data_IF_180847833077
#
_entry.id   IF_180847833077
#
_cell.length_a   1.000
_cell.length_b   1.000
_cell.length_c   1.000
_cell.angle_alpha   90.00
_cell.angle_beta   90.00
_cell.angle_gamma   90.00
#
_symmetry.space_group_name_H-M   'P 1'
#
loop_
_entity.id
_entity.type
_entity.pdbx_description
1 polymer ?
#
# COMPACT_ATOMS: atom_id res chain seq x y z
N UNK A 1 54.85 -47.17 31.12
CA UNK A 1 53.78 -46.38 31.07
C UNK A 1 52.94 -45.26 30.66
N UNK A 2 54.43 -44.69 29.45
CA UNK A 2 53.06 -43.62 28.84
C UNK A 2 52.55 -44.33 27.55
N UNK A 3 52.74 -44.82 26.82
CA UNK A 3 52.45 -45.39 26.10
C UNK A 3 50.76 -45.76 25.98
N UNK A 4 50.62 -46.69 26.76
CA UNK A 4 49.08 -47.08 27.31
C UNK A 4 48.15 -45.73 27.71
N UNK A 5 48.60 -44.71 28.08
CA UNK A 5 47.58 -43.46 28.44
C UNK A 5 47.59 -43.29 27.00
N UNK A 6 48.83 -42.55 26.31
CA UNK A 6 48.06 -42.14 24.46
C UNK A 6 47.19 -43.25 23.86
N UNK A 7 47.45 -43.96 23.99
CA UNK A 7 46.28 -44.93 23.26
C UNK A 7 45.03 -44.93 23.65
N UNK A 8 44.91 -44.69 25.10
CA UNK A 8 43.32 -44.56 25.46
C UNK A 8 43.06 -42.66 25.62
N UNK A 9 43.92 -42.39 25.28
CA UNK A 9 43.33 -40.69 24.48
C UNK A 9 42.99 -40.49 23.38
N UNK A 10 43.49 -41.60 22.76
CA UNK A 10 42.78 -41.80 21.19
C UNK A 10 41.19 -42.21 20.85
N UNK A 11 41.09 -42.91 21.98
CA UNK A 11 40.04 -43.75 21.96
C UNK A 11 38.54 -43.15 22.30
N UNK A 12 39.18 -42.00 22.68
CA UNK A 12 37.49 -40.77 23.13
C UNK A 12 38.18 -39.38 22.48
N UNK A 13 38.88 -39.47 21.73
CA UNK A 13 38.47 -38.79 20.33
C UNK A 13 37.73 -38.90 19.53
N UNK A 14 36.17 -38.69 20.39
CA UNK A 14 34.57 -37.84 19.93
C UNK A 14 35.32 -37.29 18.32
N UNK A 15 34.87 -37.77 17.18
CA UNK A 15 35.17 -37.04 16.43
C UNK A 15 34.60 -35.62 16.39
N UNK A 16 34.87 -34.18 16.70
CA UNK A 16 34.12 -33.19 17.05
C UNK A 16 33.74 -33.16 15.52
N UNK A 17 32.79 -33.09 14.84
CA UNK A 17 31.99 -33.27 13.88
C UNK A 17 32.15 -31.43 13.45
N UNK A 18 33.28 -31.00 12.83
CA UNK A 18 33.51 -29.74 12.27
C UNK A 18 31.74 -29.43 11.63
N UNK A 19 31.42 -28.71 12.12
CA UNK A 19 30.54 -28.12 11.27
C UNK A 19 30.49 -28.01 9.81
N UNK A 20 30.29 -28.78 9.05
CA UNK A 20 30.44 -29.04 7.33
C UNK A 20 30.36 -27.71 6.64
N UNK A 21 31.09 -27.14 6.55
CA UNK A 21 31.12 -25.45 6.36
C UNK A 21 30.27 -25.28 5.10
N UNK A 22 30.25 -26.51 4.38
CA UNK A 22 29.26 -26.27 2.88
C UNK A 22 27.72 -26.41 3.40
N UNK A 23 27.04 -27.14 4.39
CA UNK A 23 25.94 -27.54 4.92
C UNK A 23 25.90 -26.08 5.83
N UNK A 24 26.55 -25.12 6.26
CA UNK A 24 26.56 -24.01 7.29
C UNK A 24 26.24 -22.82 6.12
N UNK A 25 26.98 -23.05 4.63
CA UNK A 25 26.53 -22.43 3.58
C UNK A 25 25.31 -22.35 3.13
N UNK A 26 24.78 -23.74 2.65
CA UNK A 26 23.96 -24.13 2.30
C UNK A 26 22.56 -23.38 3.74
N UNK A 27 22.33 -24.21 4.50
CA UNK A 27 21.22 -23.24 5.29
C UNK A 27 21.33 -21.72 5.13
N UNK A 28 22.47 -20.86 4.46
CA UNK A 28 22.39 -19.39 4.56
C UNK A 28 21.79 -18.99 3.61
N UNK A 29 21.94 -19.51 2.60
CA UNK A 29 21.70 -19.66 1.29
C UNK A 29 19.73 -19.74 1.51
N UNK A 30 19.45 -20.99 2.37
CA UNK A 30 17.87 -21.41 1.94
C UNK A 30 17.10 -19.96 2.84
N UNK A 31 18.00 -19.89 3.97
CA UNK A 31 17.71 -18.40 4.95
C UNK A 31 17.53 -17.37 3.96
N UNK A 32 18.29 -16.65 3.37
CA UNK A 32 18.99 -15.77 2.65
C UNK A 32 17.60 -15.69 1.29
N UNK A 33 17.09 -16.75 0.91
CA UNK A 33 16.01 -17.02 -0.64
C UNK A 33 14.42 -17.09 0.43
N UNK A 34 14.76 -17.81 1.34
CA UNK A 34 13.18 -17.15 2.14
C UNK A 34 13.09 -15.86 2.38
N UNK A 35 13.88 -15.22 3.11
CA UNK A 35 13.96 -13.92 3.47
C UNK A 35 13.47 -12.91 2.26
N UNK A 36 14.63 -13.43 1.21
CA UNK A 36 14.23 -12.31 -0.22
C UNK A 36 12.81 -12.69 -0.63
N UNK A 37 12.58 -13.53 -0.99
CA UNK A 37 10.76 -14.11 -1.14
C UNK A 37 10.01 -13.23 -0.34
N UNK A 38 9.74 -13.62 0.90
CA UNK A 38 8.76 -12.85 1.93
C UNK A 38 9.06 -11.47 1.39
N UNK A 39 10.61 -11.03 0.93
CA UNK A 39 10.64 -9.23 1.12
C UNK A 39 9.57 -9.34 -0.42
N UNK A 40 9.73 -9.85 -1.34
CA UNK A 40 9.38 -9.32 -2.67
C UNK A 40 7.82 -9.56 -3.07
N UNK A 41 7.35 -11.05 -1.63
CA UNK A 41 5.80 -10.94 -1.73
C UNK A 41 5.07 -9.73 -1.09
N UNK A 42 5.67 -9.51 0.28
CA UNK A 42 4.94 -8.40 1.05
C UNK A 42 5.15 -7.02 0.53
N UNK A 43 7.03 -6.81 -0.06
CA UNK A 43 6.80 -5.36 -1.60
C UNK A 43 5.41 -5.41 -2.62
N UNK A 44 5.38 -6.87 -3.54
CA UNK A 44 3.91 -7.17 -3.84
C UNK A 44 3.01 -6.49 -3.43
N UNK A 45 2.65 -6.84 -2.44
CA UNK A 45 1.47 -6.24 -1.93
C UNK A 45 1.21 -5.17 -1.13
N UNK A 46 2.59 -4.41 -0.96
CA UNK A 46 2.53 -2.85 -0.50
C UNK A 46 1.93 -2.28 -1.85
N UNK A 47 2.74 -2.40 -3.02
CA UNK A 47 2.25 -2.17 -4.00
C UNK A 47 1.19 -2.07 -4.62
N UNK A 48 -0.01 -3.28 -4.63
CA UNK A 48 -1.37 -3.74 -4.46
C UNK A 48 -2.21 -3.24 -4.00
N UNK A 49 -1.72 -2.46 -2.68
CA UNK A 49 -2.48 -1.27 -1.82
C UNK A 49 -2.46 -0.40 -2.03
N UNK A 50 -1.47 0.32 -2.61
CA UNK A 50 -0.90 1.65 -2.88
C UNK A 50 -1.54 1.94 -4.23
N UNK A 51 -2.28 0.56 -5.11
CA UNK A 51 -2.01 1.27 -6.36
C UNK A 51 -3.98 0.84 -6.31
N UNK A 52 -4.17 0.30 -5.17
CA UNK A 52 -5.59 0.54 -4.71
C UNK A 52 -6.01 1.97 -3.84
N UNK A 53 -5.04 1.82 -2.64
CA UNK A 53 -5.17 3.32 -2.21
C UNK A 53 -5.63 4.26 -3.35
N UNK A 54 -4.91 4.76 -4.52
CA UNK A 54 -4.68 5.16 -5.44
C UNK A 54 -5.83 5.47 -6.18
N UNK A 55 -6.63 4.31 -6.46
CA UNK A 55 -7.67 4.37 -7.15
C UNK A 55 -9.27 4.50 -6.45
N UNK A 56 -8.89 4.24 -4.93
CA UNK A 56 -9.91 4.30 -4.30
C UNK A 56 -10.12 5.71 -3.75
N UNK A 57 -9.04 6.35 -3.56
CA UNK A 57 -8.87 8.08 -2.99
C UNK A 57 -9.50 9.10 -4.70
N UNK A 58 -9.19 8.21 -5.72
CA UNK A 58 -9.61 8.97 -7.50
C UNK A 58 -11.16 8.59 -7.29
N UNK A 59 -11.68 7.13 -7.25
CA UNK A 59 -13.01 6.97 -6.88
C UNK A 59 -13.69 8.08 -6.24
N UNK A 60 -13.44 8.27 -4.70
CA UNK A 60 -13.74 9.53 -4.04
C UNK A 60 -13.63 10.53 -4.39
N UNK A 61 -12.71 11.14 -4.79
CA UNK A 61 -12.71 12.14 -5.52
C UNK A 61 -14.03 12.28 -6.98
N UNK A 62 -13.98 11.67 -7.61
CA UNK A 62 -14.95 11.32 -8.82
C UNK A 62 -16.72 11.36 -7.94
N UNK A 63 -16.83 10.35 -7.14
CA UNK A 63 -17.80 10.50 -6.13
C UNK A 63 -18.27 11.92 -6.02
N UNK A 64 -17.71 12.89 -5.32
CA UNK A 64 -17.57 13.98 -4.61
C UNK A 64 -17.99 15.08 -5.85
N UNK A 65 -17.67 14.68 -6.74
CA UNK A 65 -17.68 15.61 -8.00
C UNK A 65 -19.04 15.55 -8.41
N UNK A 66 -19.43 14.10 -8.70
CA UNK A 66 -21.01 13.76 -9.18
C UNK A 66 -22.08 14.29 -7.73
N UNK A 67 -21.33 13.98 -6.97
CA UNK A 67 -22.67 14.82 -5.94
C UNK A 67 -22.40 16.07 -5.82
N UNK A 68 -21.47 17.23 -6.25
CA UNK A 68 -21.62 18.47 -6.42
C UNK A 68 -22.70 18.57 -8.18
N UNK A 69 -21.96 17.86 -8.38
CA UNK A 69 -23.18 18.02 -10.31
C UNK A 69 -24.44 17.91 -9.71
N UNK A 70 -25.11 16.92 -9.06
CA UNK A 70 -26.23 16.60 -8.40
C UNK A 70 -27.35 17.45 -7.83
N UNK A 71 -26.04 18.00 -7.10
CA UNK A 71 -26.79 19.73 -6.27
C UNK A 71 -26.46 21.32 -6.90
N UNK A 72 -26.04 20.68 -7.55
CA UNK A 72 -26.40 22.21 -9.00
C UNK A 72 -27.60 21.78 -9.94
N UNK A 73 -27.83 20.71 -9.88
CA UNK A 73 -28.77 20.05 -11.14
C UNK A 73 -30.23 20.18 -9.67
N UNK A 74 -30.36 20.11 -8.42
CA UNK A 74 -31.40 20.34 -8.09
C UNK A 74 -31.39 21.63 -7.15
N UNK A 75 -30.68 22.50 -7.69
CA UNK A 75 -30.74 24.03 -6.83
C UNK A 75 -30.62 25.08 -8.48
N UNK A 76 -30.94 24.01 -9.50
CA UNK A 76 -31.37 24.60 -10.90
C UNK A 76 -32.90 23.91 -10.95
N UNK A 77 -33.42 22.90 -10.63
CA UNK A 77 -34.97 22.30 -10.43
C UNK A 77 -35.60 23.70 -9.61
N UNK A 78 -34.79 23.42 -8.37
CA UNK A 78 -35.72 24.66 -7.10
C UNK A 78 -35.74 26.00 -7.87
N UNK A 79 -34.69 26.32 -8.36
CA UNK A 79 -35.03 27.77 -9.22
C UNK A 79 -35.91 28.24 -10.01
N UNK A 80 -36.43 26.89 -10.98
CA UNK A 80 -37.06 26.40 -12.26
C UNK A 80 -38.42 26.67 -11.26
N UNK A 81 -38.52 25.67 -10.22
CA UNK A 81 -40.03 25.35 -9.21
C UNK A 81 -40.58 26.93 -8.58
N UNK A 82 -39.15 28.01 -8.69
CA UNK A 82 -39.20 29.27 -8.29
C UNK A 82 -39.55 29.36 -6.39
N UNK A 83 -39.11 28.28 -5.94
CA UNK A 83 -38.92 27.55 -4.69
C UNK A 83 -37.54 28.39 -3.61
N UNK A 84 -36.83 28.57 -4.42
CA UNK A 84 -35.79 29.69 -4.15
C UNK A 84 -35.75 31.17 -4.80
N UNK A 85 -34.93 32.29 -4.04
CA UNK A 85 -34.99 33.12 -4.64
C UNK A 85 -33.62 33.96 -5.52
N UNK A 86 -33.93 34.48 -6.35
CA UNK A 86 -32.58 34.54 -7.11
C UNK A 86 -31.53 34.95 -6.36
N UNK A 87 -31.00 36.27 -5.42
CA UNK A 87 -30.10 36.27 -4.95
C UNK A 87 -29.44 35.10 -4.04
N UNK A 88 -30.13 34.26 -3.61
CA UNK A 88 -29.87 33.14 -2.90
C UNK A 88 -29.15 31.83 -3.59
N UNK A 89 -29.79 31.73 -4.97
CA UNK A 89 -29.60 30.66 -5.97
C UNK A 89 -28.00 31.26 -6.77
N UNK A 90 -28.08 32.83 -6.67
CA UNK A 90 -26.68 33.34 -6.82
C UNK A 90 -25.63 32.83 -6.22
N UNK A 91 -25.79 33.21 -4.96
CA UNK A 91 -24.54 32.83 -3.89
C UNK A 91 -24.44 31.45 -4.15
N UNK A 92 -25.17 30.09 -3.61
CA UNK A 92 -25.30 28.77 -3.23
C UNK A 92 -24.61 28.51 -4.61
N UNK A 93 -25.47 29.03 -5.94
CA UNK A 93 -24.20 28.73 -7.40
C UNK A 93 -22.81 28.88 -7.36
N UNK A 94 -22.84 29.77 -6.75
CA UNK A 94 -21.12 30.54 -6.87
C UNK A 94 -20.75 29.59 -6.06
N UNK A 95 -20.96 29.02 -5.04
CA UNK A 95 -20.75 28.55 -3.74
C UNK A 95 -20.09 26.95 -4.41
N UNK A 96 -21.07 26.58 -4.80
CA UNK A 96 -21.47 25.14 -5.21
C UNK A 96 -19.89 25.33 -6.54
N UNK A 97 -19.98 26.06 -7.74
CA UNK A 97 -19.32 26.15 -8.77
C UNK A 97 -17.64 26.48 -8.39
N UNK A 98 -17.45 27.09 -7.16
CA UNK A 98 -15.93 27.05 -6.32
C UNK A 98 -15.85 25.82 -5.82
N UNK A 99 -16.59 24.81 -4.99
CA UNK A 99 -16.40 23.77 -4.51
C UNK A 99 -16.12 22.77 -5.63
N UNK A 100 -16.82 22.81 -7.03
CA UNK A 100 -16.87 22.15 -7.86
C UNK A 100 -14.88 22.31 -8.36
N UNK A 101 -14.50 23.37 -8.90
CA UNK A 101 -13.50 23.84 -9.26
C UNK A 101 -12.62 23.31 -8.67
N UNK A 102 -12.46 22.87 -7.26
CA UNK A 102 -11.50 22.91 -5.87
C UNK A 102 -11.64 21.49 -6.05
N UNK A 103 -12.72 20.22 -6.48
CA UNK A 103 -12.98 19.10 -6.54
C UNK A 103 -12.31 18.65 -8.26
N UNK A 104 -11.96 19.50 -9.12
CA UNK A 104 -11.67 18.98 -10.43
C UNK A 104 -9.90 19.46 -10.56
N UNK A 105 -9.83 20.65 -9.75
CA UNK A 105 -8.24 21.08 -9.46
C UNK A 105 -7.41 20.33 -9.23
N UNK A 106 -7.97 19.18 -7.47
CA UNK A 106 -7.31 18.04 -6.94
C UNK A 106 -7.59 17.05 -7.82
N UNK A 107 -8.46 16.63 -8.74
CA UNK A 107 -8.17 15.40 -9.70
C UNK A 107 -7.63 15.46 -10.89
N UNK A 108 -6.73 17.01 -10.86
CA UNK A 108 -5.83 16.89 -12.30
C UNK A 108 -6.03 16.48 -13.42
N UNK A 109 -5.27 16.87 -14.45
CA UNK A 109 -5.64 16.41 -15.93
C UNK A 109 -4.63 14.81 -15.62
N UNK A 110 -5.65 13.74 -16.17
CA UNK A 110 -5.40 12.66 -16.70
C UNK A 110 -3.94 12.62 -16.90
N UNK A 111 -2.67 13.12 -16.42
CA UNK A 111 -1.62 12.00 -17.05
C UNK A 111 -1.15 10.62 -16.76
#
# INVERSE_FOLDING_TARGET
>A
MNLLLLLLLQEDARPIEVPNAMGAHTWFIILAAGSFLGWAISYSLQLQREARARKKGREEIVRRKDELLDQIADLEAQKEAGSITEKKYKQDLKDLKFHLAKVLEKLGPRS
#
